data_IF_307512557359
#
_entry.id   IF_307512557359
#
_cell.length_a   1.000
_cell.length_b   1.000
_cell.length_c   1.000
_cell.angle_alpha   90.00
_cell.angle_beta   90.00
_cell.angle_gamma   90.00
#
_symmetry.space_group_name_H-M   'P 1'
#
loop_
_entity.id
_entity.type
_entity.pdbx_description
1 polymer ?
#
# COMPACT_ATOMS: atom_id res chain seq x y z
N UNK A 1 32.39 -0.18 -6.72
CA UNK A 1 32.33 -0.99 -7.57
C UNK A 1 32.01 -0.65 -9.20
N UNK A 2 32.33 -1.37 -9.95
CA UNK A 2 32.15 0.04 -11.50
C UNK A 2 31.35 -1.16 -12.71
N UNK A 3 30.12 -1.69 -12.40
CA UNK A 3 29.22 -2.13 -13.22
C UNK A 3 27.68 -2.39 -12.74
N UNK A 4 27.12 -1.81 -13.55
CA UNK A 4 25.43 -1.49 -13.27
C UNK A 4 24.80 -2.64 -12.55
N UNK A 5 25.34 -4.10 -13.90
CA UNK A 5 24.41 -5.13 -13.88
C UNK A 5 24.88 -5.48 -12.46
N UNK A 6 26.11 -5.87 -12.36
CA UNK A 6 26.71 -6.21 -10.69
C UNK A 6 26.48 -5.68 -9.98
N UNK A 7 26.12 -4.28 -9.64
CA UNK A 7 24.93 -3.61 -8.87
C UNK A 7 23.88 -3.98 -8.95
N UNK A 8 22.94 -3.63 -9.54
CA UNK A 8 21.79 -4.14 -9.24
C UNK A 8 21.28 -5.51 -9.22
N UNK A 9 22.18 -6.59 -9.35
CA UNK A 9 22.08 -7.54 -9.13
C UNK A 9 23.37 -8.26 -7.60
N UNK A 10 23.24 -6.95 -7.13
CA UNK A 10 24.25 -7.39 -5.48
C UNK A 10 22.70 -7.54 -4.43
N UNK A 11 23.67 -7.83 -3.76
CA UNK A 11 22.35 -7.82 -2.27
C UNK A 11 22.15 -6.35 -2.08
N UNK A 12 21.17 -6.49 -0.94
CA UNK A 12 20.60 -5.11 -0.57
C UNK A 12 22.01 -4.42 0.16
N UNK A 13 22.78 -5.11 1.31
CA UNK A 13 23.64 -4.47 1.89
C UNK A 13 24.44 -4.03 0.99
N UNK A 14 25.01 -5.23 -0.03
CA UNK A 14 25.96 -4.50 -1.49
C UNK A 14 25.51 -3.37 -1.77
N UNK A 15 24.47 -2.72 -1.85
CA UNK A 15 24.15 -1.66 -2.63
C UNK A 15 23.84 -0.82 -1.65
N UNK A 16 23.55 -1.03 -0.36
CA UNK A 16 23.45 0.17 0.41
C UNK A 16 24.87 0.80 0.83
N UNK A 17 25.78 0.13 1.07
CA UNK A 17 27.37 -0.01 1.01
C UNK A 17 27.84 1.04 -0.13
N UNK A 18 27.16 0.70 -1.15
CA UNK A 18 27.97 1.18 -2.35
C UNK A 18 27.04 3.02 -2.58
N UNK A 19 25.67 2.92 -2.09
CA UNK A 19 25.12 4.49 -1.89
C UNK A 19 26.13 5.24 -0.77
N UNK A 20 26.21 4.75 0.08
CA UNK A 20 26.84 5.53 1.58
C UNK A 20 28.07 5.83 1.12
N UNK A 21 28.93 5.22 0.15
CA UNK A 21 30.34 5.31 -0.37
C UNK A 21 30.33 6.48 -0.94
N UNK A 22 29.10 6.77 -2.25
CA UNK A 22 29.15 7.35 -3.43
C UNK A 22 28.32 8.92 -3.51
N UNK A 23 27.11 8.29 -2.51
CA UNK A 23 26.04 9.52 -2.50
C UNK A 23 25.86 9.32 -0.93
N UNK A 24 26.77 9.98 -0.30
CA UNK A 24 26.46 10.18 1.53
C UNK A 24 24.83 10.93 1.83
N UNK A 25 24.92 11.85 0.83
CA UNK A 25 23.29 12.63 1.46
C UNK A 25 22.03 12.02 1.04
N UNK A 26 22.52 10.57 -0.03
CA UNK A 26 21.09 10.20 -0.65
C UNK A 26 19.90 9.66 0.14
N UNK A 27 19.88 9.84 2.04
CA UNK A 27 18.48 9.67 2.67
C UNK A 27 18.04 11.08 2.65
N UNK A 28 18.94 12.34 2.67
CA UNK A 28 18.25 13.59 3.13
C UNK A 28 17.72 14.28 1.63
N UNK A 29 18.30 13.61 0.35
CA UNK A 29 17.68 14.01 -0.94
C UNK A 29 16.63 12.81 -1.19
N UNK A 30 16.61 11.45 -0.73
CA UNK A 30 15.34 11.08 -1.20
C UNK A 30 14.07 11.80 -0.91
N UNK A 31 14.42 11.90 1.28
CA UNK A 31 13.48 13.37 1.87
C UNK A 31 12.93 13.85 1.25
N UNK A 32 13.52 15.10 0.55
CA UNK A 32 13.58 16.16 0.08
C UNK A 32 12.81 16.14 -1.23
N UNK A 33 13.24 15.51 -2.08
CA UNK A 33 13.24 15.80 -4.00
C UNK A 33 11.76 14.59 -4.25
N UNK A 34 11.92 13.57 -4.30
CA UNK A 34 10.70 12.61 -4.69
C UNK A 34 10.06 11.43 -3.64
N UNK A 35 8.83 12.01 -3.71
CA UNK A 35 7.74 10.86 -3.91
C UNK A 35 7.45 10.24 -4.58
N UNK A 36 7.48 8.89 -4.41
CA UNK A 36 7.22 7.34 -5.30
C UNK A 36 5.46 7.18 -5.29
N UNK A 37 4.93 7.40 -3.97
CA UNK A 37 3.90 6.62 -3.36
C UNK A 37 3.50 6.20 -1.65
N UNK A 38 2.78 4.89 -1.47
CA UNK A 38 2.78 4.61 -0.18
C UNK A 38 2.45 3.47 -0.18
N UNK A 39 3.32 2.52 0.47
CA UNK A 39 3.51 1.49 0.84
C UNK A 39 3.04 1.11 2.37
N UNK A 40 1.50 0.38 2.23
CA UNK A 40 0.65 0.05 3.39
C UNK A 40 1.34 -1.59 4.04
N UNK A 41 1.69 -1.74 4.93
CA UNK A 41 2.37 -2.80 5.69
C UNK A 41 1.67 -3.35 6.03
N UNK A 42 1.18 -4.62 6.87
CA UNK A 42 0.15 -5.54 7.74
C UNK A 42 -1.19 -5.56 7.54
N UNK A 43 -1.59 -5.29 6.15
CA UNK A 43 -2.32 -5.04 5.35
C UNK A 43 -3.53 -6.61 5.78
N UNK A 44 -2.82 -7.68 5.73
CA UNK A 44 -3.42 -9.03 5.99
C UNK A 44 -3.85 -8.84 7.06
N UNK A 45 -2.84 -8.71 8.60
CA UNK A 45 -2.76 -8.71 9.55
C UNK A 45 -3.93 -7.78 10.15
N UNK A 46 -3.91 -7.04 9.92
CA UNK A 46 -5.30 -5.37 9.86
C UNK A 46 -6.62 -6.12 9.31
N UNK A 47 -6.75 -6.98 8.45
CA UNK A 47 -7.87 -7.68 7.93
C UNK A 47 -8.43 -8.42 8.53
N UNK A 48 -7.51 -9.05 8.98
CA UNK A 48 -7.86 -9.89 10.08
C UNK A 48 -8.29 -9.80 11.53
N UNK A 49 -8.10 -8.51 12.12
CA UNK A 49 -8.18 -7.96 13.01
C UNK A 49 -9.65 -7.02 12.97
N UNK A 50 -9.96 -6.71 11.75
CA UNK A 50 -10.94 -6.17 11.58
C UNK A 50 -12.05 -7.28 11.71
N UNK A 51 -11.84 -8.48 10.66
CA UNK A 51 -13.21 -10.00 10.94
C UNK A 51 -13.41 -10.27 12.48
N UNK A 52 -12.16 -10.32 13.27
CA UNK A 52 -12.06 -10.84 14.12
C UNK A 52 -12.89 -9.96 15.34
N UNK A 53 -13.10 -8.93 15.00
CA UNK A 53 -13.66 -7.53 15.87
C UNK A 53 -15.08 -8.04 15.85
N UNK A 54 -15.43 -8.87 15.09
CA UNK A 54 -17.02 -8.92 15.06
C UNK A 54 -17.51 -9.68 16.18
N UNK A 55 -16.99 -10.31 16.65
CA UNK A 55 -17.08 -11.44 18.12
C UNK A 55 -17.16 -10.61 18.88
N UNK A 56 -16.67 -9.17 18.82
CA UNK A 56 -16.52 -8.27 20.19
C UNK A 56 -17.48 -7.19 20.00
N UNK A 57 -18.63 -7.54 18.79
CA UNK A 57 -19.44 -6.42 18.69
C UNK A 57 -19.12 -5.11 16.94
N UNK A 58 -18.11 -4.95 17.57
CA UNK A 58 -18.15 -4.73 16.13
C UNK A 58 -18.67 -4.94 14.51
N UNK A 59 -19.29 -3.75 13.65
CA UNK A 59 -20.35 -3.95 12.92
C UNK A 59 -19.43 -3.34 11.47
N UNK A 60 -19.00 -4.30 10.59
CA UNK A 60 -18.10 -4.26 9.62
C UNK A 60 -18.69 -4.67 8.26
N UNK A 61 -20.39 -5.19 8.02
CA UNK A 61 -20.79 -5.57 7.01
C UNK A 61 -21.41 -3.80 6.09
N UNK A 62 -21.53 -2.30 7.58
CA UNK A 62 -21.96 -1.84 6.87
C UNK A 62 -20.63 -0.68 6.40
N UNK A 63 -19.34 -1.60 6.56
CA UNK A 63 -18.08 -1.03 6.49
C UNK A 63 -18.37 -1.55 4.80
N UNK A 64 -18.73 -2.39 4.74
CA UNK A 64 -18.62 -3.20 3.35
C UNK A 64 -19.36 -2.63 2.10
N UNK A 65 -20.95 -2.26 2.62
CA UNK A 65 -21.93 -2.31 1.82
C UNK A 65 -22.40 -0.90 1.20
N UNK A 66 -21.37 -0.20 2.31
CA UNK A 66 -21.23 1.47 2.21
C UNK A 66 -22.76 2.27 2.64
N UNK A 67 -23.81 1.15 2.18
CA UNK A 67 -25.70 1.62 2.39
C UNK A 67 -25.61 0.61 2.48
N UNK A 68 -26.74 0.59 3.45
CA UNK A 68 -27.67 -0.89 4.20
C UNK A 68 -28.85 -0.48 2.94
N UNK A 69 -28.96 -0.88 1.83
CA UNK A 69 -30.34 -0.95 1.22
C UNK A 69 -30.86 -2.77 1.93
N UNK A 70 -32.40 -2.40 1.49
CA UNK A 70 -33.26 -3.98 1.59
C UNK A 70 -32.19 -5.15 0.80
N UNK A 71 -31.80 -4.92 0.22
CA UNK A 71 -30.63 -5.49 -0.67
C UNK A 71 -30.01 -6.13 -0.31
N UNK A 72 -28.75 -5.54 0.71
CA UNK A 72 -27.96 -5.41 1.37
C UNK A 72 -27.53 -5.82 3.34
N UNK A 73 -29.08 -5.80 3.49
CA UNK A 73 -29.41 -5.83 4.77
C UNK A 73 -29.61 -7.02 5.49
N UNK A 74 -29.86 -8.20 4.59
CA UNK A 74 -29.44 -9.40 5.25
C UNK A 74 -28.10 -9.85 5.26
N UNK A 75 -27.29 -9.39 4.50
CA UNK A 75 -26.12 -9.96 3.95
C UNK A 75 -25.18 -9.25 5.20
N UNK A 76 -25.28 -7.92 5.69
CA UNK A 76 -25.13 -6.84 6.52
C UNK A 76 -25.39 -7.70 7.70
N UNK A 77 -26.13 -8.04 8.13
CA UNK A 77 -26.44 -8.65 9.58
C UNK A 77 -25.94 -9.86 9.45
N UNK A 78 -25.66 -10.79 8.57
CA UNK A 78 -24.78 -11.80 8.75
C UNK A 78 -24.01 -11.97 8.84
N UNK A 79 -22.71 -10.56 8.42
CA UNK A 79 -21.25 -10.60 8.50
C UNK A 79 -21.25 -10.02 9.85
N UNK A 80 -22.19 -8.86 10.48
CA UNK A 80 -22.03 -8.62 11.82
C UNK A 80 -22.10 -9.50 12.58
N UNK A 81 -22.90 -10.82 12.31
CA UNK A 81 -23.17 -12.14 13.15
C UNK A 81 -22.09 -12.74 12.93
N UNK A 82 -20.99 -12.75 12.35
CA UNK A 82 -19.77 -13.20 12.16
C UNK A 82 -19.50 -14.49 10.96
N UNK A 83 -20.25 -14.13 9.69
CA UNK A 83 -20.57 -14.98 8.73
C UNK A 83 -19.20 -14.54 7.77
N UNK A 84 -18.58 -15.47 7.33
CA UNK A 84 -17.34 -15.46 6.71
C UNK A 84 -17.22 -14.49 5.77
N UNK A 85 -16.44 -13.90 5.14
CA UNK A 85 -16.15 -12.96 3.73
C UNK A 85 -16.00 -13.75 2.81
N UNK A 86 -16.78 -13.42 2.08
CA UNK A 86 -16.50 -13.52 0.41
C UNK A 86 -14.98 -12.95 -0.19
N UNK A 87 -14.83 -13.29 -1.24
CA UNK A 87 -13.31 -12.14 -1.92
C UNK A 87 -13.76 -11.07 -2.40
N UNK A 88 -14.95 -11.10 -2.64
CA UNK A 88 -15.33 -9.48 -3.41
C UNK A 88 -15.72 -8.65 -2.11
N UNK A 89 -16.14 -9.08 -0.90
CA UNK A 89 -16.36 -8.38 0.46
C UNK A 89 -14.80 -8.16 1.17
N UNK A 90 -13.86 -9.03 1.42
CA UNK A 90 -12.81 -8.87 1.14
C UNK A 90 -11.45 -7.46 0.36
N UNK A 91 -12.31 -7.57 -0.56
CA UNK A 91 -11.84 -6.59 -1.43
C UNK A 91 -12.19 -5.15 -0.93
N UNK A 92 -13.24 -5.38 -0.75
CA UNK A 92 -13.50 -3.44 -0.60
C UNK A 92 -13.30 -3.17 1.21
N UNK A 93 -13.25 -4.25 1.93
CA UNK A 93 -12.82 -4.00 3.28
C UNK A 93 -11.28 -3.46 3.22
N UNK A 94 -10.43 -4.31 2.43
CA UNK A 94 -9.11 -4.01 1.98
C UNK A 94 -9.01 -2.41 1.73
N UNK A 95 -9.90 -1.72 0.17
CA UNK A 95 -9.70 -0.57 -0.13
C UNK A 95 -10.25 -0.12 1.01
N UNK A 96 -11.07 0.13 1.63
CA UNK A 96 -11.49 0.47 2.95
C UNK A 96 -10.52 1.19 4.16
N UNK A 97 -9.68 0.15 4.30
CA UNK A 97 -8.82 0.17 5.58
C UNK A 97 -7.12 0.85 4.50
N UNK A 98 -7.06 0.74 3.30
CA UNK A 98 -6.17 1.53 2.62
C UNK A 98 -6.44 2.92 2.47
N UNK A 99 -7.78 3.62 2.43
CA UNK A 99 -8.24 4.98 2.39
C UNK A 99 -8.29 5.34 3.58
N UNK A 100 -8.92 4.81 4.92
CA UNK A 100 -8.27 5.36 6.09
C UNK A 100 -7.46 5.71 6.52
N UNK A 101 -5.99 4.66 6.46
CA UNK A 101 -5.11 5.11 6.80
C UNK A 101 -4.17 6.15 5.93
N UNK A 102 -4.38 5.87 4.40
CA UNK A 102 -3.98 7.09 3.77
C UNK A 102 -4.79 8.52 3.89
N UNK A 103 -5.77 8.61 4.15
CA UNK A 103 -6.31 9.87 4.78
C UNK A 103 -5.95 10.08 6.09
N UNK A 104 -5.57 9.50 7.26
CA UNK A 104 -4.90 9.60 8.15
C UNK A 104 -3.59 9.85 8.42
N UNK A 105 -3.04 9.95 7.16
CA UNK A 105 -1.66 9.87 7.03
C UNK A 105 -0.73 9.49 7.44
N UNK A 106 -0.87 7.26 7.98
CA UNK A 106 -0.94 6.81 8.42
C UNK A 106 -0.64 6.63 9.44
N UNK A 107 -1.70 6.75 10.20
CA UNK A 107 -2.51 6.98 12.23
C UNK A 107 -2.24 5.80 13.21
N UNK A 108 -2.21 4.40 11.77
CA UNK A 108 -1.89 3.06 11.98
C UNK A 108 -0.46 3.01 12.02
N UNK A 109 0.42 3.41 11.51
CA UNK A 109 1.57 3.41 11.39
C UNK A 109 1.91 2.03 10.15
N UNK A 110 0.66 1.56 9.53
CA UNK A 110 1.05 0.92 8.04
C UNK A 110 0.76 1.94 7.02
N UNK A 111 0.73 2.65 6.21
CA UNK A 111 0.85 3.43 5.44
C UNK A 111 2.60 4.08 5.44
N UNK A 112 3.31 3.80 5.15
CA UNK A 112 4.62 3.88 4.70
C UNK A 112 4.99 5.20 3.32
N UNK A 113 5.38 6.40 3.67
CA UNK A 113 6.22 6.81 2.13
C UNK A 113 7.17 6.44 1.74
N UNK A 114 7.11 6.46 0.03
CA UNK A 114 7.75 5.81 -0.36
C UNK A 114 8.63 6.86 -1.45
N UNK A 115 10.05 6.89 -1.34
CA UNK A 115 10.90 7.83 -1.92
C UNK A 115 11.85 7.54 -2.79
N UNK A 116 12.65 7.99 -3.60
CA UNK A 116 13.08 7.47 -4.28
C UNK A 116 14.48 8.76 -4.61
N UNK A 117 15.81 8.16 -4.88
CA UNK A 117 16.58 9.51 -5.50
C UNK A 117 16.91 8.54 -6.87
N UNK A 118 16.98 9.67 -7.97
CA UNK A 118 17.83 9.22 -9.70
C UNK A 118 19.52 9.78 -9.60
N UNK A 119 19.84 8.87 -9.53
CA UNK A 119 21.40 8.75 -10.16
C UNK A 119 21.82 8.65 -11.54
N UNK A 120 22.33 9.35 -12.03
CA UNK A 120 23.62 8.66 -13.10
C UNK A 120 24.49 8.19 -13.30
N UNK A 121 24.40 6.40 -13.85
CA UNK A 121 25.43 5.67 -13.58
C UNK A 121 25.57 5.10 -15.18
N UNK A 122 27.05 4.79 -15.52
CA UNK A 122 27.32 4.79 -16.59
C UNK A 122 26.15 5.06 -17.74
N UNK A 123 25.73 6.66 -17.60
CA UNK A 123 24.82 7.14 -18.74
C UNK A 123 23.66 6.42 -18.65
N UNK A 124 23.55 5.98 -17.66
CA UNK A 124 22.10 5.20 -16.99
C UNK A 124 21.45 6.18 -15.86
N UNK A 125 20.34 5.77 -16.17
CA UNK A 125 19.47 6.05 -14.22
C UNK A 125 19.19 5.03 -13.83
N UNK A 126 19.91 5.18 -12.69
CA UNK A 126 19.10 4.24 -11.40
C UNK A 126 18.28 5.23 -10.39
N UNK A 127 17.74 4.17 -9.47
CA UNK A 127 17.07 4.61 -8.33
C UNK A 127 17.10 3.87 -7.27
N UNK A 128 17.51 4.45 -6.58
CA UNK A 128 17.76 4.28 -5.01
C UNK A 128 15.95 4.33 -4.14
N UNK A 129 15.49 3.42 -3.66
CA UNK A 129 14.30 3.34 -3.38
C UNK A 129 14.44 3.39 -1.81
N UNK A 130 13.38 4.24 -0.80
CA UNK A 130 13.40 3.58 0.14
C UNK A 130 12.00 4.18 0.73
N UNK A 131 11.32 3.58 2.00
CA UNK A 131 9.80 3.70 2.31
C UNK A 131 10.33 3.37 4.27
N UNK A 132 9.26 4.19 4.42
CA UNK A 132 9.23 4.23 5.98
C UNK A 132 8.31 5.55 6.30
N UNK A 133 8.07 5.40 7.81
CA UNK A 133 7.03 6.76 8.56
C UNK A 133 7.85 8.00 8.42
N UNK A 134 7.37 8.66 8.41
CA UNK A 134 7.57 10.19 8.43
C UNK A 134 7.06 10.70 9.68
N UNK A 135 7.91 10.31 10.53
CA UNK A 135 8.07 10.11 12.10
C UNK A 135 7.76 12.25 12.53
N UNK A 136 6.68 12.92 13.49
CA UNK A 136 6.36 13.84 14.19
C UNK A 136 7.29 15.21 13.43
N UNK A 137 8.18 15.70 14.09
CA UNK A 137 8.73 16.78 13.74
C UNK A 137 10.37 16.51 12.59
N UNK A 138 9.91 16.27 11.76
CA UNK A 138 11.03 15.71 10.18
C UNK A 138 11.33 14.89 10.63
N UNK A 139 11.13 13.47 11.72
CA UNK A 139 11.82 12.82 12.03
C UNK A 139 11.96 11.68 10.48
N UNK A 140 12.84 10.87 9.68
CA UNK A 140 12.43 10.33 8.62
C UNK A 140 13.52 9.42 8.98
N UNK A 141 13.57 8.03 9.15
CA UNK A 141 13.97 7.19 9.31
C UNK A 141 13.65 5.51 8.31
N UNK A 142 14.21 6.10 7.22
CA UNK A 142 13.53 4.93 6.39
C UNK A 142 14.25 3.71 6.06
N UNK A 143 13.83 2.72 5.70
CA UNK A 143 14.45 1.87 5.06
C UNK A 143 14.72 1.59 4.04
N UNK A 144 16.01 1.19 3.37
CA UNK A 144 16.19 0.70 1.79
C UNK A 144 15.52 0.10 1.38
N UNK A 145 14.92 -0.08 0.08
CA UNK A 145 14.07 -1.53 -0.39
C UNK A 145 15.22 -1.97 -1.79
N UNK A 146 16.10 -0.94 -1.83
CA UNK A 146 17.06 -1.51 -3.25
C UNK A 146 17.05 -0.57 -3.92
N UNK A 147 18.04 -0.68 -5.08
CA UNK A 147 18.90 0.34 -6.46
C UNK A 147 17.86 -0.50 -7.57
N UNK A 148 16.99 0.09 -8.34
CA UNK A 148 16.25 -0.61 -9.56
C UNK A 148 16.76 0.18 -11.09
N UNK A 149 16.41 -0.21 -11.68
CA UNK A 149 17.15 0.47 -13.31
C UNK A 149 15.48 1.24 -13.36
N UNK A 150 14.88 1.21 -12.72
CA UNK A 150 13.04 1.76 -13.37
C UNK A 150 12.33 2.03 -12.29
N UNK A 151 11.81 3.18 -12.07
CA UNK A 151 10.38 3.45 -11.55
C UNK A 151 9.52 1.97 -11.34
N UNK A 152 9.12 1.48 -12.75
CA UNK A 152 7.71 0.34 -12.51
C UNK A 152 8.91 -0.52 -12.38
N UNK A 153 10.69 -0.88 -12.09
CA UNK A 153 11.01 -2.16 -11.41
C UNK A 153 11.09 -2.12 -10.12
N UNK A 154 11.04 -0.65 -9.59
CA UNK A 154 10.99 -0.44 -7.68
C UNK A 154 9.41 -0.78 -7.03
N UNK A 155 8.54 -0.39 -8.09
CA UNK A 155 6.81 -0.35 -7.90
C UNK A 155 6.94 -1.88 -7.75
N UNK A 156 7.69 -3.14 -8.73
CA UNK A 156 7.20 -4.66 -8.11
C UNK A 156 8.33 -5.08 -7.45
N UNK A 157 9.37 -4.17 -7.05
CA UNK A 157 10.10 -4.48 -5.92
C UNK A 157 9.35 -4.35 -4.59
N UNK A 158 8.54 -3.61 -4.53
CA UNK A 158 8.13 -2.82 -3.02
C UNK A 158 6.98 -3.85 -2.68
N UNK A 159 6.25 -4.31 -4.03
CA UNK A 159 4.79 -5.47 -3.57
C UNK A 159 5.80 -6.60 -2.51
N UNK A 160 7.08 -7.07 -2.58
CA UNK A 160 7.47 -7.90 -1.96
C UNK A 160 7.34 -7.60 -0.31
N UNK A 161 7.43 -6.25 0.04
CA UNK A 161 7.02 -5.40 0.92
C UNK A 161 5.76 -4.94 1.61
N UNK A 162 4.56 -4.87 1.16
CA UNK A 162 3.51 -4.78 1.09
C UNK A 162 2.45 -4.16 -0.20
N UNK A 163 1.60 -3.45 0.26
CA UNK A 163 0.60 -3.16 -0.47
C UNK A 163 1.03 -2.14 -1.17
N UNK A 164 1.53 -1.40 -2.48
CA UNK A 164 2.48 -0.27 -2.52
C UNK A 164 0.77 0.26 -3.37
N UNK A 165 0.79 1.51 -3.46
CA UNK A 165 -0.18 2.42 -4.17
C UNK A 165 0.30 3.70 -4.36
N UNK A 166 0.43 4.54 -5.42
CA UNK A 166 1.26 5.49 -6.19
C UNK A 166 -0.22 6.34 -6.63
N UNK A 167 -0.33 7.73 -6.91
CA UNK A 167 -1.06 8.34 -7.37
C UNK A 167 -1.77 7.95 -9.02
N UNK A 168 -0.94 7.16 -9.81
CA UNK A 168 -1.65 6.81 -10.75
C UNK A 168 -2.25 5.50 -10.60
N UNK A 169 -2.12 4.42 -9.47
CA UNK A 169 -3.00 3.31 -9.04
C UNK A 169 -4.02 4.18 -8.35
N UNK A 170 -3.99 5.13 -7.21
CA UNK A 170 -5.24 5.53 -6.79
C UNK A 170 -6.20 6.13 -8.03
N UNK A 171 -5.93 6.88 -8.84
CA UNK A 171 -7.38 6.55 -9.95
C UNK A 171 -7.57 5.63 -11.10
N UNK A 172 -6.88 4.50 -10.73
CA UNK A 172 -7.16 3.35 -11.59
C UNK A 172 -7.65 2.00 -10.67
N UNK A 173 -7.98 2.43 -9.20
CA UNK A 173 -8.24 1.12 -8.40
C UNK A 173 -9.79 1.50 -8.24
N UNK A 174 -10.51 0.77 -8.50
CA UNK A 174 -11.79 1.29 -7.95
C UNK A 174 -11.49 1.64 -6.07
N UNK A 175 -12.67 2.52 -5.75
CA UNK A 175 -12.24 3.13 -4.89
C UNK A 175 -13.57 2.19 -3.78
N UNK A 176 -13.55 2.05 -2.45
CA UNK A 176 -14.48 1.54 -1.49
C UNK A 176 -16.11 1.60 -2.24
N UNK A 177 -16.48 2.70 -2.51
CA UNK A 177 -17.96 3.05 -2.68
C UNK A 177 -18.12 2.52 -4.16
N UNK A 178 -17.35 2.23 -5.34
CA UNK A 178 -17.54 2.04 -6.24
C UNK A 178 -17.59 0.00 -6.29
N UNK A 179 -16.38 0.03 -5.23
CA UNK A 179 -16.72 -1.77 -5.41
C UNK A 179 -17.90 -2.58 -4.46
N UNK A 180 -18.04 -1.48 -3.37
CA UNK A 180 -19.28 -1.74 -2.71
C UNK A 180 -21.01 -1.72 -3.50
N UNK A 181 -20.65 -1.12 -4.29
CA UNK A 181 -21.80 -1.39 -5.74
C UNK A 181 -21.74 -2.10 -6.62
N UNK A 182 -20.91 -2.28 -6.81
CA UNK A 182 -20.53 -3.51 -7.74
C UNK A 182 -21.25 -5.32 -6.76
N UNK A 183 -20.57 -4.60 -5.36
CA UNK A 183 -21.33 -6.28 -4.91
C UNK A 183 -22.91 -5.71 -5.02
N UNK A 184 -23.73 -4.68 -4.74
CA UNK A 184 -25.13 -4.54 -4.97
C UNK A 184 -25.49 -5.01 -6.15
N UNK A 185 -25.04 -4.54 -7.12
CA UNK A 185 -25.67 -5.43 -8.54
C UNK A 185 -25.33 -6.55 -8.88
N UNK A 186 -24.15 -7.51 -8.04
CA UNK A 186 -24.31 -8.63 -7.87
C UNK A 186 -26.05 -9.58 -7.69
N UNK A 187 -25.81 -8.47 -6.62
CA UNK A 187 -27.41 -8.88 -5.70
C UNK A 187 -28.50 -8.64 -6.02
N UNK A 188 -28.42 -7.75 -7.10
CA UNK A 188 -29.75 -8.02 -7.82
C UNK A 188 -30.06 -8.89 -8.56
N UNK A 189 -31.77 -9.16 -8.48
CA UNK A 189 -32.13 -10.27 -9.78
C UNK A 189 -31.68 -9.38 -10.90
N UNK A 190 -31.33 -10.53 -11.96
CA UNK A 190 -31.03 -10.27 -13.00
C UNK A 190 -32.47 -9.85 -14.21
N UNK A 191 -32.83 -8.78 -14.76
CA UNK A 191 -34.00 -8.31 -15.73
C UNK A 191 -34.19 -9.39 -16.43
N UNK A 192 -35.34 -9.90 -16.15
CA UNK A 192 -35.81 -11.48 -16.95
C UNK A 192 -36.52 -10.72 -18.36
#
# INVERSE_FOLDING_TARGET
MTDRSRLLSASLATQEKWLDENYPDHLLDAHNDSELGWLIIGLEEEMAEYIASVQFGDAIGEVIYNTATDLSLVRVNQIDGGAPLTDGEKEVLRAHIIEVELDSFGSTHMANACTYVEFEFEKHKIFSVYYGLIEGQGGYNPKFAGIFKSISAAEMGLADHGHFVNDHLLKALPNKVQLSQALLDCLSPSPL
#
